data_IF_131059043299
#
_entry.id   IF_131059043299
#
_cell.length_a   1.000
_cell.length_b   1.000
_cell.length_c   1.000
_cell.angle_alpha   90.00
_cell.angle_beta   90.00
_cell.angle_gamma   90.00
#
_symmetry.space_group_name_H-M   'P 1'
#
loop_
_entity.id
_entity.type
_entity.pdbx_description
1 polymer ?
#
# COMPACT_ATOMS: atom_id res chain seq x y z
N UNK A 1 -17.93 1.84 5.41
CA UNK A 1 -16.79 1.49 5.43
C UNK A 1 -16.54 1.36 4.09
N UNK A 2 -15.03 1.11 4.03
CA UNK A 2 -13.89 1.21 2.97
C UNK A 2 -13.00 0.04 3.31
N UNK A 3 -11.95 -0.06 1.94
CA UNK A 3 -10.99 -0.68 2.04
C UNK A 3 -9.49 0.22 1.81
N UNK A 4 -8.94 0.66 2.74
CA UNK A 4 -7.81 1.48 2.85
C UNK A 4 -6.82 0.90 2.26
N UNK A 5 -5.90 1.60 1.29
CA UNK A 5 -5.00 1.42 0.87
C UNK A 5 -3.57 2.07 1.84
N UNK A 6 -2.39 1.54 1.53
CA UNK A 6 -1.17 2.20 2.04
C UNK A 6 -0.54 3.30 0.86
N UNK A 7 -1.22 3.96 0.62
CA UNK A 7 -0.78 5.17 -0.50
C UNK A 7 0.17 5.64 0.05
N UNK A 8 0.82 6.16 1.03
CA UNK A 8 2.16 6.90 1.45
C UNK A 8 3.06 5.45 1.12
N UNK A 9 2.70 4.83 1.93
CA UNK A 9 3.89 3.96 2.07
C UNK A 9 4.24 3.35 0.34
N UNK A 10 2.92 2.95 -0.41
CA UNK A 10 3.35 2.76 -1.99
C UNK A 10 3.92 3.78 -2.56
N UNK A 11 3.90 4.96 -2.56
CA UNK A 11 4.93 6.33 -2.89
C UNK A 11 6.62 6.03 -2.25
N UNK A 12 6.45 6.06 -1.02
CA UNK A 12 7.80 6.13 -0.44
C UNK A 12 8.50 4.80 -0.73
N UNK A 13 8.11 3.69 -1.27
CA UNK A 13 8.20 2.63 -1.53
C UNK A 13 9.13 2.32 -3.34
N UNK A 14 8.35 3.08 -3.99
CA UNK A 14 8.55 3.36 -5.34
C UNK A 14 9.69 4.62 -5.34
N UNK A 15 9.60 5.71 -4.73
CA UNK A 15 10.37 6.47 -4.84
C UNK A 15 11.48 5.77 -4.53
N UNK A 16 11.86 5.02 -3.71
CA UNK A 16 13.18 4.55 -2.91
C UNK A 16 13.72 3.35 -3.97
N UNK A 17 12.85 2.45 -4.61
CA UNK A 17 13.23 2.19 -5.76
C UNK A 17 13.67 2.41 -7.06
N UNK A 18 12.87 3.39 -7.19
CA UNK A 18 13.48 4.14 -8.66
C UNK A 18 14.65 4.96 -8.20
N UNK A 19 15.14 5.57 -7.23
CA UNK A 19 16.18 6.02 -6.57
C UNK A 19 17.69 4.83 -6.80
N UNK A 20 17.19 3.77 -6.40
CA UNK A 20 18.32 2.40 -6.59
C UNK A 20 18.58 2.11 -7.86
N UNK A 21 17.36 2.23 -8.67
CA UNK A 21 17.32 1.39 -10.28
C UNK A 21 18.54 2.44 -10.71
N UNK A 22 18.20 4.12 -10.38
CA UNK A 22 18.89 5.19 -10.84
C UNK A 22 20.61 5.11 -10.75
N UNK A 23 20.68 4.35 -9.61
CA UNK A 23 21.80 4.39 -8.69
C UNK A 23 23.14 2.88 -9.36
N UNK A 24 21.93 1.75 -10.15
CA UNK A 24 22.41 1.11 -10.29
C UNK A 24 22.53 -0.13 -9.20
N UNK A 25 21.83 0.59 -8.26
CA UNK A 25 22.08 -0.74 -6.83
C UNK A 25 21.11 -1.83 -7.28
N UNK A 26 21.41 -3.29 -6.79
CA UNK A 26 20.73 -4.53 -6.88
C UNK A 26 19.20 -4.06 -6.20
N UNK A 27 18.24 -4.52 -6.74
CA UNK A 27 16.56 -4.62 -6.05
C UNK A 27 16.39 -6.02 -6.35
N UNK A 28 16.48 -6.58 -4.93
CA UNK A 28 16.23 -8.06 -4.49
C UNK A 28 14.73 -8.78 -4.87
N UNK A 29 13.83 -7.68 -4.84
CA UNK A 29 12.62 -7.57 -5.19
C UNK A 29 11.70 -6.61 -5.93
N UNK A 30 11.73 -6.79 -6.96
CA UNK A 30 11.66 -6.11 -7.90
C UNK A 30 9.43 -5.84 -8.13
N UNK A 31 8.79 -6.87 -7.11
CA UNK A 31 7.45 -6.75 -6.78
C UNK A 31 6.87 -6.59 -5.27
N UNK A 32 6.90 -5.05 -4.53
CA UNK A 32 6.55 -5.51 -3.70
C UNK A 32 5.00 -5.63 -3.00
N UNK A 33 4.59 -6.07 -1.93
CA UNK A 33 3.09 -6.39 -1.57
C UNK A 33 3.07 -5.42 -0.52
N UNK A 34 1.54 -4.49 -0.12
CA UNK A 34 1.86 -4.03 0.82
C UNK A 34 0.15 -4.62 1.10
N UNK A 35 -0.04 -4.41 2.42
CA UNK A 35 -1.00 -5.23 3.56
C UNK A 35 -2.80 -3.67 3.12
N UNK A 36 -3.33 -3.89 2.65
CA UNK A 36 -4.49 -3.08 2.96
C UNK A 36 -5.35 -3.46 3.98
N UNK A 37 -6.17 -2.35 4.84
CA UNK A 37 -7.08 -2.34 5.66
C UNK A 37 -8.45 -2.02 5.55
N UNK A 38 -9.42 -2.50 6.06
CA UNK A 38 -10.66 -2.86 6.40
C UNK A 38 -10.50 -1.56 7.30
N UNK A 39 -11.65 -0.30 7.15
CA UNK A 39 -11.62 1.08 7.56
C UNK A 39 -13.33 0.94 7.92
N UNK A 40 -13.68 0.56 9.20
CA UNK A 40 -15.21 0.67 9.25
C UNK A 40 -15.90 2.23 9.22
N UNK A 41 -16.73 2.13 8.90
CA UNK A 41 -17.58 3.47 8.83
C UNK A 41 -18.95 3.82 8.64
N UNK A 42 -19.88 4.93 9.17
CA UNK A 42 -21.14 4.40 9.13
C UNK A 42 -21.62 4.67 7.89
N UNK A 43 -21.29 3.88 6.95
CA UNK A 43 -21.84 4.11 5.36
C UNK A 43 -22.91 2.55 5.11
N UNK A 44 -22.49 1.37 5.92
CA UNK A 44 -23.04 0.19 5.85
C UNK A 44 -23.79 -0.08 7.01
N UNK A 45 -24.85 -0.97 7.41
CA UNK A 45 -25.38 -1.50 8.79
C UNK A 45 -24.54 -2.65 9.20
N UNK A 46 -24.56 -2.90 10.48
CA UNK A 46 -23.88 -4.21 11.15
C UNK A 46 -25.06 -5.40 10.23
N UNK A 47 -24.24 -6.70 9.82
CA UNK A 47 -25.04 -7.64 10.01
C UNK A 47 -25.77 -8.65 10.58
N UNK A 48 -26.44 -7.60 11.58
CA UNK A 48 -26.90 -8.24 12.83
C UNK A 48 -28.37 -7.09 12.99
N UNK A 49 -29.16 -6.75 12.12
CA UNK A 49 -30.41 -6.54 12.27
C UNK A 49 -30.99 -7.37 10.57
#
# INVERSE_FOLDING_TARGET
>A
TTVSQPMYEIGAVAARMLIKMLNGEEIDDYQKILKHKIVLRNSCISPKD
#
